data_IF_631467772649
#
_entry.id   IF_631467772649
#
_cell.length_a   1.000
_cell.length_b   1.000
_cell.length_c   1.000
_cell.angle_alpha   90.00
_cell.angle_beta   90.00
_cell.angle_gamma   90.00
#
_symmetry.space_group_name_H-M   'P 1'
#
loop_
_entity.id
_entity.type
_entity.pdbx_description
1 polymer ?
#
# COMPACT_ATOMS: atom_id res chain seq x y z
N UNK A 1 -16.33 -9.00 -15.22
CA UNK A 1 -15.56 -10.38 -14.84
C UNK A 1 -14.16 -9.93 -15.26
N UNK A 2 -13.66 -9.87 -14.29
CA UNK A 2 -12.00 -9.75 -14.49
C UNK A 2 -11.43 -11.03 -14.49
N UNK A 3 -10.43 -11.04 -15.45
CA UNK A 3 -9.45 -11.93 -15.86
C UNK A 3 -8.20 -12.34 -14.14
N UNK A 4 -7.66 -12.94 -14.41
CA UNK A 4 -6.41 -13.81 -13.31
C UNK A 4 -5.56 -12.46 -13.30
N UNK A 5 -5.75 -11.11 -13.30
CA UNK A 5 -4.31 -10.06 -13.65
C UNK A 5 -5.37 -8.68 -12.50
N UNK A 6 -4.20 -7.89 -11.75
CA UNK A 6 -4.89 -6.88 -11.10
C UNK A 6 -6.02 -5.90 -12.05
N UNK A 7 -6.71 -5.42 -11.06
CA UNK A 7 -7.59 -4.50 -12.14
C UNK A 7 -7.39 -3.22 -11.09
N UNK A 8 -7.83 -2.37 -11.88
CA UNK A 8 -8.30 -0.96 -11.13
C UNK A 8 -9.48 -0.57 -11.74
N UNK A 9 -10.96 -0.38 -11.03
CA UNK A 9 -11.93 -0.15 -11.69
C UNK A 9 -12.55 0.74 -10.43
N UNK A 10 -13.55 1.39 -10.72
CA UNK A 10 -14.25 2.75 -10.32
C UNK A 10 -15.51 2.77 -10.49
N UNK A 11 -16.48 2.85 -9.52
CA UNK A 11 -17.92 3.48 -9.78
C UNK A 11 -17.96 4.97 -9.83
N UNK A 12 -18.83 6.03 -10.37
CA UNK A 12 -19.40 7.13 -10.29
C UNK A 12 -20.34 7.36 -9.82
N UNK A 13 -21.27 6.29 -10.36
CA UNK A 13 -23.03 5.97 -9.93
C UNK A 13 -23.27 5.77 -8.98
N UNK A 14 -24.56 5.87 -8.28
CA UNK A 14 -25.38 5.16 -6.85
C UNK A 14 -25.61 3.80 -7.35
N UNK A 15 -25.87 2.87 -6.66
CA UNK A 15 -25.99 2.00 -6.77
C UNK A 15 -25.40 0.58 -7.61
N UNK A 16 -23.99 1.12 -7.93
CA UNK A 16 -23.08 0.39 -8.53
C UNK A 16 -22.82 -0.99 -8.13
N UNK A 17 -22.38 -1.88 -8.74
CA UNK A 17 -21.43 -3.27 -7.85
C UNK A 17 -20.18 -3.51 -9.48
N UNK A 18 -19.23 -3.88 -8.11
CA UNK A 18 -18.18 -3.74 -8.36
C UNK A 18 -17.71 -5.01 -7.89
N UNK A 19 -17.37 -6.16 -9.02
CA UNK A 19 -16.43 -7.32 -8.78
C UNK A 19 -14.86 -7.25 -9.13
N UNK A 20 -13.95 -7.33 -8.65
CA UNK A 20 -12.65 -7.46 -8.65
C UNK A 20 -12.29 -8.79 -9.32
N UNK A 21 -12.38 -10.07 -8.67
CA UNK A 21 -12.20 -11.16 -8.90
C UNK A 21 -11.10 -11.54 -8.24
N UNK A 22 -10.15 -12.89 -8.98
CA UNK A 22 -8.97 -13.15 -8.65
C UNK A 22 -7.70 -12.41 -8.80
N UNK A 23 -6.84 -11.80 -7.90
CA UNK A 23 -6.13 -10.47 -7.99
C UNK A 23 -5.57 -9.98 -7.36
N UNK A 24 -4.33 -9.45 -7.28
CA UNK A 24 -4.22 -7.88 -6.17
C UNK A 24 -5.03 -6.94 -6.83
N UNK A 25 -6.22 -6.17 -6.84
CA UNK A 25 -7.53 -5.45 -6.97
C UNK A 25 -7.11 -4.05 -6.26
N UNK A 26 -7.27 -2.93 -7.74
CA UNK A 26 -7.75 -2.03 -6.86
C UNK A 26 -9.32 -1.22 -6.96
N UNK A 27 -10.15 -1.33 -6.41
CA UNK A 27 -11.35 -1.11 -6.58
C UNK A 27 -12.57 0.46 -5.67
N UNK A 28 -12.86 0.84 -6.32
CA UNK A 28 -13.57 2.14 -5.22
C UNK A 28 -15.15 2.40 -5.91
N UNK A 29 -15.89 3.41 -5.04
CA UNK A 29 -16.57 4.49 -5.28
C UNK A 29 -16.67 5.33 -4.63
N UNK A 30 -17.52 6.63 -5.32
CA UNK A 30 -18.07 7.34 -5.13
C UNK A 30 -19.61 7.63 -4.86
N UNK A 31 -20.76 6.57 -5.43
CA UNK A 31 -21.67 6.85 -5.51
C UNK A 31 -22.02 6.13 -4.38
N UNK A 32 -23.32 6.46 -3.77
CA UNK A 32 -24.40 5.92 -2.87
C UNK A 32 -24.24 4.86 -3.12
N UNK A 33 -24.51 3.42 -2.04
CA UNK A 33 -25.14 2.70 -1.64
C UNK A 33 -24.30 1.48 -2.84
N UNK A 34 -23.09 1.61 -3.02
CA UNK A 34 -22.05 0.47 -4.21
C UNK A 34 -21.54 -0.66 -3.15
N UNK A 35 -21.81 -1.70 -4.26
CA UNK A 35 -21.26 -3.02 -3.38
C UNK A 35 -19.91 -3.27 -3.93
N UNK A 36 -19.33 -3.47 -3.21
CA UNK A 36 -17.70 -3.76 -3.71
C UNK A 36 -17.24 -5.30 -3.26
N UNK A 37 -17.06 -5.72 -4.10
CA UNK A 37 -15.96 -7.22 -3.77
C UNK A 37 -15.01 -7.03 -4.49
N UNK A 38 -13.63 -7.40 -3.90
CA UNK A 38 -12.71 -7.94 -4.34
C UNK A 38 -12.75 -8.85 -4.65
N UNK A 39 -12.47 -9.90 -4.19
CA UNK A 39 -12.47 -11.24 -4.82
C UNK A 39 -11.22 -12.30 -4.21
N UNK A 40 -10.08 -13.02 -4.39
CA UNK A 40 -9.47 -13.91 -4.10
C UNK A 40 -7.78 -13.10 -4.57
N UNK A 41 -6.85 -13.38 -3.33
CA UNK A 41 -5.96 -11.97 -3.38
C UNK A 41 -5.97 -11.13 -3.04
N UNK A 42 -4.77 -10.63 -2.45
CA UNK A 42 -4.88 -9.00 -1.52
C UNK A 42 -5.44 -7.75 -2.50
N UNK A 43 -6.44 -7.21 -1.75
CA UNK A 43 -7.07 -6.53 -2.93
C UNK A 43 -6.99 -4.52 -1.71
N UNK A 44 -6.98 -3.44 -2.68
CA UNK A 44 -7.49 -2.15 -2.43
C UNK A 44 -8.79 -2.03 -2.51
N UNK A 45 -9.31 -1.88 -1.22
CA UNK A 45 -11.13 -1.24 -1.35
C UNK A 45 -11.50 -0.03 -1.34
N UNK A 46 -11.91 1.34 -1.72
CA UNK A 46 -12.19 2.41 -1.63
C UNK A 46 -13.48 2.64 -1.43
N UNK A 47 -13.98 2.74 -0.15
CA UNK A 47 -15.75 2.71 -0.07
C UNK A 47 -16.18 3.92 -0.49
N UNK A 48 -17.57 4.51 -0.58
CA UNK A 48 -18.38 5.39 -1.51
C UNK A 48 -19.53 5.36 -0.24
N UNK A 49 -20.53 6.42 0.35
CA UNK A 49 -21.62 6.74 0.88
C UNK A 49 -22.29 5.44 0.85
N UNK A 50 -22.75 5.38 2.23
CA UNK A 50 -23.34 4.02 2.64
C UNK A 50 -22.77 2.75 1.73
N UNK A 51 -21.46 2.70 1.45
CA UNK A 51 -20.95 1.33 0.46
C UNK A 51 -20.89 0.02 1.32
N UNK A 52 -21.23 -1.07 0.66
CA UNK A 52 -21.42 -2.34 0.65
C UNK A 52 -20.05 -2.48 0.31
N UNK A 53 -18.75 -3.12 1.47
CA UNK A 53 -17.70 -3.66 0.96
C UNK A 53 -17.17 -5.30 1.42
N UNK A 54 -16.67 -5.84 0.60
CA UNK A 54 -16.12 -6.83 0.83
C UNK A 54 -14.86 -7.43 0.29
N UNK A 55 -13.62 -7.46 0.93
CA UNK A 55 -12.56 -8.19 0.68
C UNK A 55 -12.77 -9.23 -0.26
N UNK A 56 -12.62 -10.34 0.47
CA UNK A 56 -12.93 -11.77 0.05
C UNK A 56 -11.53 -12.59 0.73
N UNK A 57 -11.34 -13.75 0.55
CA UNK A 57 -9.73 -14.25 0.69
C UNK A 57 -9.04 -13.64 0.42
N UNK A 58 -7.94 -13.23 1.31
CA UNK A 58 -6.76 -12.37 1.18
C UNK A 58 -5.93 -11.41 2.21
N UNK A 59 -5.43 -10.45 1.75
CA UNK A 59 -4.58 -9.55 2.85
C UNK A 59 -5.29 -8.13 2.60
N UNK A 60 -6.73 -7.91 2.78
CA UNK A 60 -7.00 -6.58 2.20
C UNK A 60 -6.70 -5.47 3.31
N UNK A 61 -6.60 -4.28 2.04
CA UNK A 61 -7.12 -3.25 2.80
C UNK A 61 -8.30 -2.57 2.70
N UNK A 62 -9.19 -2.20 3.31
CA UNK A 62 -10.20 -1.38 3.04
C UNK A 62 -10.12 -0.08 3.95
N UNK A 63 -10.79 0.81 3.15
CA UNK A 63 -11.03 2.47 3.51
C UNK A 63 -12.08 3.04 3.19
N UNK A 64 -13.13 3.35 4.15
CA UNK A 64 -14.05 3.91 4.03
C UNK A 64 -13.97 5.23 4.91
N UNK A 65 -14.50 6.70 4.09
CA UNK A 65 -14.16 8.17 4.74
C UNK A 65 -15.54 8.77 4.86
N UNK A 66 -16.52 7.96 4.33
CA UNK A 66 -17.96 8.37 4.22
C UNK A 66 -18.68 7.75 5.16
N UNK A 67 -19.54 8.16 5.46
CA UNK A 67 -20.89 7.52 6.48
C UNK A 67 -21.12 6.53 6.03
N UNK A 68 -21.58 5.99 7.17
CA UNK A 68 -22.68 4.24 6.97
C UNK A 68 -22.45 3.03 6.22
N UNK A 69 -20.70 2.72 5.70
CA UNK A 69 -20.74 1.91 5.31
C UNK A 69 -20.93 1.04 6.35
N UNK A 70 -20.78 -0.20 4.98
CA UNK A 70 -21.04 -1.89 5.73
C UNK A 70 -20.31 -2.78 5.50
N UNK A 71 -19.10 -3.47 5.97
CA UNK A 71 -17.92 -3.84 5.77
C UNK A 71 -18.14 -5.44 6.66
N UNK A 72 -17.69 -7.03 5.66
CA UNK A 72 -17.38 -7.52 6.20
C UNK A 72 -15.96 -8.26 5.57
N UNK A 73 -15.49 -8.28 6.79
CA UNK A 73 -14.03 -9.11 6.24
C UNK A 73 -13.92 -10.30 6.18
N UNK A 74 -13.30 -10.77 5.16
CA UNK A 74 -13.54 -12.61 4.99
C UNK A 74 -12.54 -13.26 4.75
N UNK A 75 -10.92 -12.46 4.97
CA UNK A 75 -9.72 -12.88 4.61
C UNK A 75 -8.79 -12.71 5.63
N UNK A 76 -8.36 -13.34 6.27
CA UNK A 76 -6.87 -12.96 7.33
C UNK A 76 -6.43 -12.15 7.90
N UNK A 77 -5.51 -11.37 8.12
CA UNK A 77 -4.50 -10.28 8.08
C UNK A 77 -4.65 -8.86 7.61
N UNK A 78 -6.37 -8.42 7.26
CA UNK A 78 -6.74 -7.62 6.54
C UNK A 78 -6.82 -6.13 7.26
N UNK A 79 -6.82 -5.06 6.68
CA UNK A 79 -6.56 -3.74 7.27
C UNK A 79 -7.86 -3.10 7.01
N UNK A 80 -8.88 -2.77 7.91
CA UNK A 80 -9.60 -2.13 7.69
C UNK A 80 -9.58 -0.45 8.19
N UNK A 81 -10.21 0.70 7.78
CA UNK A 81 -10.28 1.91 8.15
C UNK A 81 -11.79 2.52 7.96
N UNK A 82 -12.31 2.89 9.09
CA UNK A 82 -13.69 3.34 8.62
C UNK A 82 -13.78 5.00 10.24
N UNK A 83 -13.83 5.70 8.85
CA UNK A 83 -13.79 7.45 9.41
C UNK A 83 -14.65 7.86 9.84
N UNK A 84 -16.11 7.66 9.12
CA UNK A 84 -17.37 8.17 8.49
C UNK A 84 -18.37 7.53 9.89
N UNK A 85 -19.62 8.45 10.29
CA UNK A 85 -20.31 7.99 11.03
C UNK A 85 -21.07 6.95 10.58
N UNK A 86 -21.87 6.39 11.95
CA UNK A 86 -22.72 4.84 11.73
C UNK A 86 -22.13 3.51 11.25
N UNK A 87 -20.95 3.89 10.83
CA UNK A 87 -19.87 2.38 9.80
C UNK A 87 -20.71 0.92 10.76
N UNK A 88 -20.18 -0.28 9.98
CA UNK A 88 -20.68 -0.95 10.94
C UNK A 88 -19.64 -2.15 9.70
N UNK A 89 -18.64 -2.93 11.03
CA UNK A 89 -17.64 -3.82 10.57
C UNK A 89 -17.72 -5.36 11.33
N UNK A 90 -18.34 -6.29 10.35
CA UNK A 90 -18.15 -7.70 10.74
C UNK A 90 -16.60 -8.15 10.24
N UNK A 91 -16.97 -9.43 11.09
CA UNK A 91 -15.81 -10.64 10.47
C UNK A 91 -16.44 -11.97 10.54
N UNK A 92 -16.14 -12.38 9.25
CA UNK A 92 -15.91 -14.40 9.44
C UNK A 92 -15.19 -14.83 10.29
N UNK A 93 -15.50 -16.05 10.75
CA UNK A 93 -15.39 -17.07 11.91
C UNK A 93 -14.23 -17.62 11.52
N UNK A 94 -13.37 -17.64 10.01
CA UNK A 94 -12.40 -17.80 9.49
C UNK A 94 -11.10 -16.97 9.53
N UNK A 95 -11.45 -15.68 9.73
CA UNK A 95 -10.86 -14.38 9.80
C UNK A 95 -9.46 -14.52 11.03
N UNK A 96 -8.83 -14.24 10.45
CA UNK A 96 -7.64 -14.17 11.68
C UNK A 96 -6.81 -12.63 11.77
N UNK A 97 -6.12 -12.52 12.78
CA UNK A 97 -5.02 -10.96 12.67
C UNK A 97 -5.60 -9.65 12.07
N UNK A 98 -6.69 -9.52 12.27
CA UNK A 98 -7.24 -8.12 11.22
C UNK A 98 -7.31 -7.02 12.17
N UNK A 99 -6.40 -5.76 11.49
CA UNK A 99 -6.67 -4.68 11.98
C UNK A 99 -7.31 -3.99 11.62
N UNK A 100 -8.22 -3.55 12.36
CA UNK A 100 -9.69 -2.45 12.10
C UNK A 100 -9.42 -1.03 13.08
N UNK A 101 -9.21 0.23 12.06
CA UNK A 101 -9.28 1.33 12.60
C UNK A 101 -10.49 2.03 12.39
N UNK A 102 -11.16 2.44 13.90
CA UNK A 102 -12.81 2.34 13.58
C UNK A 102 -12.55 3.72 14.04
N UNK A 103 -13.76 4.55 14.31
CA UNK A 103 -14.50 6.10 14.64
C UNK A 103 -15.21 5.42 16.03
N UNK A 104 -15.26 6.38 16.83
CA UNK A 104 -16.02 6.21 17.81
C UNK A 104 -17.68 5.47 17.99
N UNK A 105 -18.52 6.22 16.56
CA UNK A 105 -19.47 5.74 16.00
C UNK A 105 -19.83 4.47 15.14
N UNK A 106 -18.73 3.68 14.80
CA UNK A 106 -18.78 2.92 14.22
C UNK A 106 -18.81 1.44 15.39
N UNK A 107 -20.03 0.53 14.75
CA UNK A 107 -20.86 -0.52 15.35
C UNK A 107 -19.61 -1.70 15.08
N UNK A 108 -18.69 -2.04 15.44
CA UNK A 108 -17.68 -3.16 15.31
C UNK A 108 -18.52 -4.27 15.96
N UNK A 109 -19.07 -5.59 14.94
CA UNK A 109 -19.80 -6.90 15.42
C UNK A 109 -18.48 -7.88 16.54
N UNK A 110 -19.65 -8.77 17.21
CA UNK A 110 -18.64 -9.16 18.42
C UNK A 110 -18.00 -10.24 18.21
N UNK A 111 -18.17 -10.07 16.35
CA UNK A 111 -17.30 -11.66 15.81
C UNK A 111 -16.17 -11.11 15.26
N UNK A 112 -15.39 -9.71 15.26
CA UNK A 112 -14.35 -9.45 15.45
C UNK A 112 -13.24 -9.26 16.50
N UNK A 113 -14.46 -8.96 17.69
CA UNK A 113 -13.68 -9.14 19.02
C UNK A 113 -12.78 -10.86 19.90
N UNK A 114 -13.47 -12.10 19.00
CA UNK A 114 -12.53 -13.29 19.52
C UNK A 114 -11.61 -13.75 19.30
N UNK A 115 -10.41 -12.60 19.62
CA UNK A 115 -9.21 -13.25 19.11
C UNK A 115 -8.81 -12.83 17.27
N UNK A 116 -9.93 -12.24 16.65
CA UNK A 116 -9.97 -11.98 15.08
C UNK A 116 -9.38 -10.65 14.56
N UNK A 117 -9.42 -9.29 15.02
CA UNK A 117 -9.11 -8.22 14.90
C UNK A 117 -8.59 -7.42 16.50
N UNK A 118 -7.36 -6.24 15.76
CA UNK A 118 -7.37 -5.50 17.12
C UNK A 118 -8.06 -4.70 16.49
N UNK A 119 -8.73 -4.01 17.36
CA UNK A 119 -9.75 -2.60 17.35
C UNK A 119 -8.94 -1.67 18.02
N UNK A 120 -8.78 -0.64 17.07
CA UNK A 120 -8.16 0.55 17.14
C UNK A 120 -9.27 2.18 17.50
N UNK A 121 -9.21 2.86 18.36
CA UNK A 121 -10.10 4.24 17.93
C UNK A 121 -9.78 4.86 17.67
N UNK A 122 -9.67 5.96 16.60
CA UNK A 122 -9.17 7.12 16.33
C UNK A 122 -7.97 7.60 17.74
N UNK A 123 -7.19 8.02 17.24
CA UNK A 123 -6.46 9.08 17.83
C UNK A 123 -5.84 9.70 16.94
N UNK A 124 -5.79 11.23 16.34
CA UNK A 124 -5.35 11.96 15.28
C UNK A 124 -4.15 11.96 15.73
N UNK A 125 -3.11 11.92 14.43
CA UNK A 125 -1.66 12.40 14.94
C UNK A 125 -1.15 12.11 13.50
N UNK A 126 -0.55 11.78 12.37
CA UNK A 126 0.27 12.42 11.45
C UNK A 126 1.32 13.63 11.62
N UNK A 127 2.33 12.91 12.81
CA UNK A 127 3.44 13.80 12.74
C UNK A 127 3.35 14.96 11.01
N UNK A 128 3.97 15.97 11.31
CA UNK A 128 4.59 16.68 10.03
C UNK A 128 5.97 16.19 9.81
N UNK A 129 6.28 15.22 8.73
CA UNK A 129 7.47 14.89 8.85
C UNK A 129 8.63 15.89 8.34
N UNK A 130 9.33 16.16 9.28
CA UNK A 130 10.47 17.45 9.42
C UNK A 130 10.98 16.80 8.56
N UNK A 131 11.45 17.86 7.16
CA UNK A 131 12.32 17.27 6.11
C UNK A 131 13.57 18.02 6.46
N UNK A 132 14.74 17.42 6.74
CA UNK A 132 16.01 17.57 7.70
C UNK A 132 16.94 17.17 6.93
N UNK A 133 16.61 16.14 5.66
CA UNK A 133 18.29 15.94 4.81
C UNK A 133 18.49 16.09 3.39
N UNK A 134 19.46 16.13 3.03
CA UNK A 134 19.77 17.03 1.76
C UNK A 134 18.86 15.73 0.33
N UNK A 135 18.13 15.19 0.16
CA UNK A 135 17.39 14.15 -0.80
C UNK A 135 18.43 15.50 -2.24
N UNK A 136 19.26 14.29 -3.05
CA UNK A 136 19.43 14.14 -3.99
C UNK A 136 18.70 14.01 -5.25
N UNK A 137 19.27 14.29 -6.71
CA UNK A 137 18.72 13.57 -7.79
C UNK A 137 17.12 14.68 -7.97
N UNK A 138 16.70 14.46 -9.33
CA UNK A 138 15.42 14.78 -9.68
C UNK A 138 14.24 13.59 -9.51
N UNK A 139 14.31 12.45 -9.29
CA UNK A 139 13.06 11.39 -9.17
C UNK A 139 12.86 11.05 -10.42
N UNK A 140 13.99 11.16 -11.21
CA UNK A 140 13.73 10.38 -12.56
C UNK A 140 14.51 8.97 -12.40
N UNK A 141 14.22 7.90 -13.89
CA UNK A 141 14.55 6.80 -13.82
C UNK A 141 16.19 7.00 -13.87
N UNK A 142 16.43 7.91 -14.79
CA UNK A 142 17.73 8.17 -14.71
C UNK A 142 18.45 8.96 -13.36
N UNK A 143 18.21 9.66 -13.08
CA UNK A 143 18.51 10.59 -12.09
C UNK A 143 17.71 9.94 -10.36
N UNK A 144 17.45 8.71 -9.88
CA UNK A 144 16.73 8.75 -8.69
C UNK A 144 16.39 9.83 -7.59
N UNK A 145 15.87 9.91 -6.70
CA UNK A 145 15.91 10.37 -5.26
C UNK A 145 16.62 9.74 -4.81
N UNK A 146 18.03 10.28 -3.91
CA UNK A 146 18.30 9.38 -3.02
C UNK A 146 18.72 10.11 -1.61
N UNK A 147 19.14 9.80 -0.46
CA UNK A 147 19.13 10.53 0.75
C UNK A 147 19.98 9.72 1.55
N UNK A 148 20.28 10.39 2.83
CA UNK A 148 21.34 9.66 3.31
C UNK A 148 20.78 8.63 4.23
N UNK A 149 21.26 7.59 4.87
CA UNK A 149 21.30 6.30 6.06
C UNK A 149 20.12 7.50 7.42
N UNK A 150 19.16 7.14 8.22
CA UNK A 150 18.89 7.28 9.02
C UNK A 150 19.85 6.60 10.35
N UNK A 151 20.46 5.57 9.96
CA UNK A 151 21.12 4.55 11.02
C UNK A 151 22.52 4.31 10.25
N UNK A 152 23.56 4.98 10.02
CA UNK A 152 24.67 4.30 8.36
C UNK A 152 25.64 3.42 9.13
N UNK A 153 25.46 3.27 10.68
CA UNK A 153 26.97 2.28 11.25
C UNK A 153 26.04 1.28 11.62
N UNK A 154 24.43 0.83 11.09
CA UNK A 154 23.96 -0.82 10.91
C UNK A 154 24.41 -1.20 9.29
N UNK A 155 24.19 -2.76 9.45
CA UNK A 155 23.97 -3.16 8.21
C UNK A 155 22.95 -2.83 7.61
N UNK A 156 21.80 -2.91 8.13
CA UNK A 156 20.50 -2.52 7.95
C UNK A 156 20.27 -0.90 7.88
N UNK A 157 19.24 -0.18 7.03
CA UNK A 157 19.09 0.99 6.91
C UNK A 157 17.83 1.14 7.21
N UNK A 158 17.30 2.17 7.03
CA UNK A 158 15.72 3.03 6.88
C UNK A 158 16.32 4.63 6.44
N UNK A 159 15.87 4.73 5.09
CA UNK A 159 15.78 5.83 4.39
C UNK A 159 14.45 6.75 4.43
N UNK A 160 14.35 7.51 5.48
CA UNK A 160 13.02 7.95 5.61
C UNK A 160 12.90 9.74 4.99
N UNK A 161 13.87 10.48 4.92
CA UNK A 161 14.09 11.94 4.69
C UNK A 161 13.29 12.48 3.18
N UNK A 162 13.06 11.22 2.91
CA UNK A 162 12.33 11.59 1.55
C UNK A 162 10.54 12.77 1.64
N UNK A 163 10.56 13.71 1.32
CA UNK A 163 9.93 14.65 1.62
C UNK A 163 8.13 13.83 1.27
N UNK A 164 7.51 13.99 1.54
CA UNK A 164 6.04 13.74 1.67
C UNK A 164 5.10 14.57 0.78
N UNK A 165 4.23 13.87 -0.45
CA UNK A 165 3.85 14.23 -1.48
C UNK A 165 2.19 14.42 -1.34
N UNK A 166 1.75 15.52 -1.49
CA UNK A 166 0.30 15.82 -1.38
C UNK A 166 -0.44 15.48 -2.99
N UNK A 167 -1.51 14.96 -2.29
CA UNK A 167 -2.47 14.91 -3.93
C UNK A 167 -3.67 15.48 -3.42
N UNK A 168 -4.92 16.28 -3.85
CA UNK A 168 -5.73 17.44 -3.88
C UNK A 168 -6.50 17.11 -4.18
N UNK A 169 -7.87 16.63 -3.93
CA UNK A 169 -9.29 15.96 -5.26
C UNK A 169 -9.44 14.57 -5.40
N UNK A 170 -10.44 14.37 -5.66
CA UNK A 170 -10.72 13.30 -6.37
C UNK A 170 -10.11 12.64 -7.52
N UNK A 171 -9.32 11.27 -7.82
CA UNK A 171 -8.54 11.07 -8.75
C UNK A 171 -7.34 11.81 -8.69
N UNK A 172 -6.57 12.77 -7.96
CA UNK A 172 -5.29 13.05 -8.15
C UNK A 172 -4.29 12.02 -8.37
N UNK A 173 -3.80 12.12 -9.58
CA UNK A 173 -2.76 11.24 -9.86
C UNK A 173 -1.37 11.30 -10.05
N UNK A 174 -0.62 10.90 -9.72
CA UNK A 174 0.69 11.13 -10.44
C UNK A 174 1.68 10.11 -10.39
N UNK A 175 3.15 10.28 -11.30
CA UNK A 175 3.78 9.41 -10.53
C UNK A 175 4.55 9.47 -9.65
N UNK A 176 4.83 8.09 -8.82
CA UNK A 176 5.48 8.05 -7.53
C UNK A 176 7.07 8.20 -8.05
N UNK A 177 7.91 9.48 -7.94
CA UNK A 177 9.19 9.46 -8.32
C UNK A 177 9.96 7.93 -8.30
N UNK A 178 11.08 8.10 -8.80
CA UNK A 178 12.15 6.99 -9.02
C UNK A 178 12.77 6.96 -7.55
N UNK A 179 12.78 6.28 -6.85
CA UNK A 179 13.51 6.43 -5.28
C UNK A 179 15.43 5.26 -5.55
N UNK A 180 16.25 5.50 -4.61
CA UNK A 180 17.49 4.40 -4.95
C UNK A 180 17.89 4.93 -3.59
N UNK A 181 18.72 3.07 -3.06
CA UNK A 181 19.04 3.25 -1.88
C UNK A 181 20.44 4.22 -2.30
N UNK A 182 20.58 4.28 -0.87
CA UNK A 182 22.42 5.46 -0.58
C UNK A 182 23.55 3.94 -0.77
N UNK A 183 24.93 4.98 -1.50
CA UNK A 183 25.40 3.70 -1.93
C UNK A 183 26.25 2.69 -1.14
N UNK A 184 26.21 3.36 0.72
CA UNK A 184 26.61 2.75 1.79
C UNK A 184 25.88 1.63 1.68
N UNK A 185 24.41 1.33 1.95
CA UNK A 185 23.85 0.01 1.77
C UNK A 185 22.75 0.37 0.69
N UNK A 186 23.34 -0.31 -0.55
CA UNK A 186 23.03 -0.20 -2.23
C UNK A 186 21.54 -1.10 -2.29
N UNK A 187 21.40 -2.04 -1.37
CA UNK A 187 20.09 -3.32 -1.68
C UNK A 187 19.20 -2.63 -1.34
N UNK A 188 17.79 -2.73 -1.61
CA UNK A 188 16.85 -2.95 -0.92
C UNK A 188 16.23 -4.22 0.06
N UNK A 189 15.95 -4.12 0.52
CA UNK A 189 16.45 -4.95 2.04
C UNK A 189 14.55 -6.26 1.88
N UNK A 190 14.60 -7.38 2.29
CA UNK A 190 13.36 -8.30 2.01
C UNK A 190 12.69 -7.70 3.57
N UNK A 191 11.33 -7.55 3.31
CA UNK A 191 10.81 -7.46 4.62
C UNK A 191 9.51 -8.20 4.35
N UNK A 192 9.19 -8.90 5.49
CA UNK A 192 8.19 -10.17 5.39
C UNK A 192 6.62 -9.56 5.54
N UNK A 193 6.42 -8.43 5.59
CA UNK A 193 5.38 -7.44 5.38
C UNK A 193 5.29 -5.97 4.63
N UNK A 194 5.56 -6.12 3.53
CA UNK A 194 5.53 -4.75 2.66
C UNK A 194 4.40 -4.39 2.63
N UNK A 195 4.12 -3.08 2.29
CA UNK A 195 2.61 -2.67 2.15
C UNK A 195 2.10 -3.25 1.10
N UNK A 196 0.63 -3.25 0.95
CA UNK A 196 -0.08 -3.99 -0.66
C UNK A 196 0.33 -3.06 -1.76
N UNK A 197 1.27 -3.61 -2.52
CA UNK A 197 1.11 -2.90 -3.90
C UNK A 197 2.71 -2.34 -4.23
N UNK A 198 3.54 -2.55 -3.47
CA UNK A 198 4.92 -1.91 -3.41
C UNK A 198 5.62 -3.19 -3.33
N UNK A 199 6.67 -3.10 -3.34
CA UNK A 199 8.02 -4.52 -3.86
C UNK A 199 8.62 -3.91 -2.37
N UNK A 200 9.36 -5.47 -2.10
CA UNK A 200 10.13 -5.65 -0.92
C UNK A 200 11.47 -4.05 -0.50
N UNK A 201 11.22 -4.27 0.74
CA UNK A 201 12.04 -2.82 1.05
C UNK A 201 11.44 -1.57 1.08
N UNK A 202 10.15 -1.21 0.19
CA UNK A 202 9.52 0.09 -0.18
C UNK A 202 8.30 0.17 1.20
N UNK A 203 8.42 1.03 1.77
CA UNK A 203 6.94 1.30 2.74
C UNK A 203 7.00 2.70 2.11
N UNK A 204 5.30 2.90 2.40
CA UNK A 204 4.77 4.51 2.46
C UNK A 204 4.20 4.80 3.96
N UNK A 205 4.39 5.84 3.98
CA UNK A 205 3.78 6.50 5.34
C UNK A 205 2.24 7.42 5.04
N UNK A 206 1.52 7.53 5.61
CA UNK A 206 1.64 6.78 6.82
C UNK A 206 0.82 5.58 6.23
N UNK A 207 1.52 4.25 7.42
CA UNK A 207 1.38 3.07 6.67
C UNK A 207 -0.22 2.75 6.40
N UNK A 208 -0.61 2.50 5.69
CA UNK A 208 -2.23 1.63 5.42
C UNK A 208 -2.89 1.29 6.22
N UNK A 209 -4.62 1.08 6.70
CA UNK A 209 -4.89 1.87 5.82
C UNK A 209 -5.28 3.21 5.71
N UNK A 210 -5.22 3.95 4.00
CA UNK A 210 -5.50 5.43 3.69
C UNK A 210 -6.39 5.82 2.71
N UNK A 211 -6.65 6.79 2.35
CA UNK A 211 -7.28 7.41 1.25
C UNK A 211 -6.47 8.06 -0.14
N UNK A 212 -5.82 7.07 0.17
CA UNK A 212 -4.37 7.44 -1.19
C UNK A 212 -3.40 6.20 -1.11
N UNK A 213 -3.86 5.42 -2.66
CA UNK A 213 -3.40 4.52 -2.66
C UNK A 213 -2.38 5.03 -3.32
N UNK A 214 -1.02 3.70 -2.97
CA UNK A 214 0.46 3.81 -3.98
C UNK A 214 0.58 2.86 -4.32
N UNK A 215 0.77 2.40 -5.76
CA UNK A 215 1.34 1.46 -6.21
C UNK A 215 2.74 1.46 -7.01
N UNK A 216 3.63 0.87 -6.61
CA UNK A 216 5.06 0.73 -7.50
C UNK A 216 5.16 -0.52 -7.45
N UNK A 217 5.71 -1.02 -9.24
CA UNK A 217 5.61 -2.59 -9.30
C UNK A 217 6.76 -2.53 -10.22
N UNK A 218 7.68 -1.13 -10.67
CA UNK A 218 8.68 -1.04 -11.08
C UNK A 218 9.68 -0.99 -10.24
N UNK A 219 11.42 -2.20 -10.42
CA UNK A 219 12.10 -1.42 -9.52
C UNK A 219 13.47 -1.99 -10.55
N UNK A 220 14.72 -0.89 -10.07
CA UNK A 220 16.06 -1.12 -10.75
C UNK A 220 16.44 -2.23 -10.24
N UNK A 221 17.61 -2.62 -11.25
CA UNK A 221 18.58 -3.75 -10.10
C UNK A 221 20.21 -4.00 -10.55
N UNK A 222 20.78 -4.28 -10.20
CA UNK A 222 22.28 -4.59 -10.65
C UNK A 222 22.43 -6.15 -10.65
N UNK A 223 23.35 -6.60 -11.02
CA UNK A 223 23.79 -7.94 -11.23
C UNK A 223 24.48 -8.21 -9.68
N UNK A 224 24.21 -9.48 -9.25
CA UNK A 224 24.89 -10.15 -8.13
C UNK A 224 26.32 -10.73 -8.51
N UNK A 225 27.45 -10.08 -8.07
CA UNK A 225 28.60 -10.60 -8.57
C UNK A 225 29.19 -12.00 -7.69
N UNK A 226 28.50 -13.15 -8.27
CA UNK A 226 29.25 -14.39 -8.29
C UNK A 226 29.24 -15.49 -8.86
N UNK A 227 30.04 -16.74 -8.25
CA UNK A 227 31.09 -16.96 -9.13
C UNK A 227 30.40 -18.34 -10.28
N UNK A 228 29.04 -18.22 -10.58
CA UNK A 228 28.14 -19.57 -11.09
C UNK A 228 27.73 -18.67 -12.56
N UNK A 229 27.71 -19.60 -13.80
CA UNK A 229 26.75 -19.08 -14.93
C UNK A 229 25.68 -19.18 -15.47
N UNK A 230 24.51 -19.91 -14.16
CA UNK A 230 23.31 -20.05 -14.44
C UNK A 230 22.18 -19.01 -13.64
N UNK A 231 22.00 -18.07 -14.49
CA UNK A 231 21.39 -16.99 -13.64
C UNK A 231 21.64 -15.90 -12.85
N UNK A 232 22.81 -14.83 -13.05
CA UNK A 232 22.90 -14.63 -12.01
C UNK A 232 21.57 -13.36 -11.46
N UNK A 233 21.02 -13.88 -9.87
CA UNK A 233 20.04 -13.05 -9.57
C UNK A 233 20.55 -11.37 -9.86
N UNK A 234 19.62 -10.65 -9.91
CA UNK A 234 19.60 -9.43 -9.98
C UNK A 234 19.00 -8.88 -8.11
N UNK A 235 20.08 -8.29 -7.53
CA UNK A 235 19.38 -7.25 -6.53
C UNK A 235 19.17 -6.22 -6.69
N UNK A 236 17.81 -5.67 -6.15
CA UNK A 236 17.46 -4.78 -6.21
C UNK A 236 17.99 -3.52 -5.47
N UNK A 237 17.76 -2.78 -5.73
CA UNK A 237 18.77 -1.26 -5.51
C UNK A 237 17.51 0.01 -5.33
N UNK A 238 16.13 0.06 -6.21
CA UNK A 238 15.36 1.14 -6.00
C UNK A 238 14.04 0.78 -6.24
N UNK A 239 13.04 2.22 -6.53
CA UNK A 239 12.16 1.79 -7.51
C UNK A 239 12.06 2.67 -8.83
N UNK A 240 11.46 2.48 -9.82
CA UNK A 240 11.28 3.07 -11.34
C UNK A 240 10.09 3.70 -10.93
N UNK A 241 10.12 4.98 -12.27
CA UNK A 241 8.63 5.96 -12.06
C UNK A 241 7.85 5.56 -13.52
N UNK A 242 7.08 6.32 -13.69
CA UNK A 242 6.49 6.07 -15.14
C UNK A 242 5.53 4.86 -15.42
N UNK A 243 4.96 4.94 -16.59
CA UNK A 243 4.14 3.88 -16.75
C UNK A 243 4.78 2.89 -17.31
N UNK A 244 4.71 1.52 -16.66
CA UNK A 244 3.92 0.67 -15.62
C UNK A 244 4.04 1.15 -14.40
N UNK A 245 5.26 1.63 -14.12
CA UNK A 245 5.90 1.08 -13.10
C UNK A 245 5.32 1.65 -11.79
N UNK A 246 4.90 3.00 -11.60
CA UNK A 246 4.35 3.60 -9.89
C UNK A 246 3.32 4.80 -10.53
N UNK A 247 2.33 4.42 -9.68
CA UNK A 247 1.26 5.65 -9.69
C UNK A 247 0.57 5.91 -7.88
N UNK A 248 0.32 7.29 -7.39
CA UNK A 248 -0.29 7.53 -6.63
C UNK A 248 -1.70 8.13 -7.20
N UNK A 249 -2.69 7.67 -6.54
CA UNK A 249 -3.53 8.19 -6.41
C UNK A 249 -4.65 8.30 -5.41
N UNK A 250 -4.99 9.82 -4.98
CA UNK A 250 -6.03 10.03 -4.34
C UNK A 250 -7.60 9.96 -4.13
N UNK A 251 -8.16 9.08 -3.48
CA UNK A 251 -9.23 8.47 -3.87
C UNK A 251 -10.87 9.01 -2.63
N UNK A 252 -9.75 10.23 -2.21
CA UNK A 252 -10.78 11.18 -1.55
C UNK A 252 -11.09 11.97 -1.97
N UNK A 253 -11.50 13.32 -2.17
CA UNK A 253 -11.90 14.66 -2.00
C UNK A 253 -11.24 15.40 -1.31
N UNK A 254 -10.38 14.97 -0.27
CA UNK A 254 -9.95 16.10 0.80
C UNK A 254 -8.26 15.87 0.25
N UNK A 255 -7.69 16.31 0.51
CA UNK A 255 -6.15 16.47 0.89
C UNK A 255 -5.24 15.33 1.74
N UNK A 256 -4.76 14.73 0.48
CA UNK A 256 -3.89 13.28 1.46
C UNK A 256 -2.48 13.67 1.01
N UNK A 257 -1.29 12.83 1.87
CA UNK A 257 -0.49 12.95 1.72
C UNK A 257 -0.10 11.51 1.53
N UNK A 258 1.02 11.35 0.95
CA UNK A 258 2.14 9.94 1.42
C UNK A 258 3.60 10.42 1.14
N UNK A 259 4.21 9.67 1.72
CA UNK A 259 5.59 9.80 1.92
C UNK A 259 6.35 8.12 1.26
N UNK A 260 7.26 7.74 0.40
CA UNK A 260 8.06 7.16 0.41
C UNK A 260 9.37 6.73 1.40
N UNK A 261 9.18 5.41 1.63
CA UNK A 261 10.86 4.87 2.60
C UNK A 261 11.23 3.71 2.34
N UNK A 262 12.55 3.97 2.19
CA UNK A 262 13.37 2.47 1.68
C UNK A 262 13.75 1.73 2.93
N UNK A 263 13.65 0.53 3.23
CA UNK A 263 14.31 -0.41 4.04
C UNK A 263 15.75 -0.84 3.14
N UNK A 264 16.58 -0.48 3.11
CA UNK A 264 17.97 -1.11 2.38
C UNK A 264 19.09 -1.35 2.92
N UNK A 265 19.54 -2.20 2.73
CA UNK A 265 20.40 -3.14 3.26
C UNK A 265 22.29 -2.89 2.81
N UNK A 266 23.37 -3.05 3.18
CA UNK A 266 24.99 -3.57 3.04
C UNK A 266 24.93 -5.09 2.25
N UNK A 267 24.15 -5.82 2.83
CA UNK A 267 24.03 -6.89 2.98
C UNK A 267 23.67 -8.38 1.46
N UNK A 268 24.43 -8.83 1.01
CA UNK A 268 23.28 -9.33 -0.50
C UNK A 268 22.55 -10.24 0.37
N UNK A 269 22.72 -11.07 1.01
CA UNK A 269 22.14 -11.82 2.01
C UNK A 269 20.70 -11.49 2.07
N UNK A 270 20.40 -10.06 2.34
CA UNK A 270 19.40 -10.36 2.83
C UNK A 270 18.68 -8.65 1.81
N UNK A 271 19.70 -8.85 0.67
CA UNK A 271 18.53 -8.14 -0.33
C UNK A 271 17.84 -8.68 -1.52
N UNK A 272 16.67 -7.83 -1.19
CA UNK A 272 15.55 -8.38 -2.56
C UNK A 272 15.86 -8.49 -3.95
N UNK A 273 15.75 -9.59 -4.46
CA UNK A 273 16.27 -10.15 -5.65
C UNK A 273 14.76 -10.26 -6.71
N UNK A 274 14.94 -9.31 -7.46
CA UNK A 274 14.78 -9.52 -8.85
C UNK A 274 14.21 -10.87 -9.75
N UNK A 275 13.42 -11.80 -9.82
CA UNK A 275 13.12 -13.08 -10.13
C UNK A 275 12.45 -12.81 -12.04
N UNK A 276 13.62 -12.47 -12.50
CA UNK A 276 13.50 -12.32 -14.17
C UNK A 276 13.35 -13.62 -14.79
N UNK A 277 11.80 -14.12 -13.98
CA UNK A 277 11.02 -14.86 -15.17
C UNK A 277 10.85 -15.38 -16.36
N UNK A 278 11.88 -16.50 -16.61
CA UNK A 278 11.16 -17.00 -18.13
C UNK A 278 10.46 -18.35 -17.50
N UNK A 279 9.28 -18.62 -18.05
CA UNK A 279 8.25 -19.53 -17.14
C UNK A 279 7.22 -19.31 -17.04
#
# INVERSE_FOLDING_TARGET
>A
MGTHGTNFIVALGANEAILGGPGNDQLGSLGANATIVGGAGPDLIFGGPHATLVGGPGRDVIVDTYDGATIRVTGSHSKVKVSGADDKVSCEPSSQDDLIYANPSALIDSSCQANHAQVLLHGDGAKPFAATARVQGTGTNDDPYVAPCDNPAGQDCTVSSFPARSLTGFWANEYVPAYRCPSDHPYLRVILSPDVGVPDGVETRPKEPRPIGVAITGVSSVASQGPQPLVEPRLTTGTLTGFPHSSATNWSTSTNTYQVVLNCTSSTATAAVLVTGNG
#
